data_IF_354140380940
#
_entry.id   IF_354140380940
#
_cell.length_a   1.000
_cell.length_b   1.000
_cell.length_c   1.000
_cell.angle_alpha   90.00
_cell.angle_beta   90.00
_cell.angle_gamma   90.00
#
_symmetry.space_group_name_H-M   'P 1'
#
loop_
_entity.id
_entity.type
_entity.pdbx_description
1 polymer ?
#
# COMPACT_ATOMS: atom_id res chain seq x y z
N UNK A 1 19.46 -8.42 15.32
CA UNK A 1 19.00 -9.00 13.80
C UNK A 1 18.74 -10.49 14.03
N UNK A 2 19.67 -10.79 15.05
CA UNK A 2 19.29 -12.01 15.74
C UNK A 2 18.15 -12.13 17.12
N UNK A 3 17.34 -10.84 17.37
CA UNK A 3 16.74 -11.15 18.43
C UNK A 3 15.12 -11.65 18.13
N UNK A 4 15.16 -12.07 16.45
CA UNK A 4 13.41 -12.00 16.29
C UNK A 4 13.31 -13.25 17.01
N UNK A 5 13.52 -14.40 16.90
CA UNK A 5 12.84 -15.34 17.55
C UNK A 5 12.70 -15.48 19.21
N UNK A 6 13.67 -14.36 20.01
CA UNK A 6 13.27 -14.15 21.20
C UNK A 6 11.94 -13.26 21.95
N UNK A 7 11.29 -12.60 20.60
CA UNK A 7 10.24 -11.86 20.84
C UNK A 7 8.74 -13.22 20.77
N UNK A 8 9.08 -14.47 20.25
CA UNK A 8 8.41 -15.24 20.27
C UNK A 8 8.10 -16.31 21.66
N UNK A 9 9.16 -16.10 22.49
CA UNK A 9 9.25 -16.64 23.37
C UNK A 9 8.79 -16.07 24.85
N UNK A 10 9.37 -14.48 24.40
CA UNK A 10 8.65 -13.38 25.80
C UNK A 10 8.23 -12.80 24.91
N UNK A 11 6.93 -12.82 24.70
CA UNK A 11 5.99 -11.70 24.69
C UNK A 11 5.91 -10.16 25.10
N UNK A 12 6.54 -9.14 25.04
CA UNK A 12 6.44 -7.78 25.15
C UNK A 12 4.68 -6.93 24.96
N UNK A 13 3.58 -7.56 25.29
CA UNK A 13 2.30 -7.45 24.73
C UNK A 13 1.81 -5.93 24.74
N UNK A 14 2.57 -5.61 25.53
CA UNK A 14 2.46 -3.70 25.75
C UNK A 14 3.40 -2.86 24.61
N UNK A 15 4.24 -3.73 24.12
CA UNK A 15 5.42 -3.05 23.74
C UNK A 15 4.57 -2.99 21.95
N UNK A 16 4.68 -1.50 21.33
CA UNK A 16 4.23 -1.13 19.77
C UNK A 16 5.35 -1.66 19.04
N UNK A 17 6.81 -2.09 19.50
CA UNK A 17 7.51 -3.16 18.13
C UNK A 17 7.12 -4.57 18.25
N UNK A 18 6.72 -5.31 19.37
CA UNK A 18 6.00 -6.24 19.62
C UNK A 18 4.59 -6.82 18.69
N UNK A 19 3.58 -5.61 18.71
CA UNK A 19 2.93 -5.04 17.13
C UNK A 19 3.52 -5.53 16.05
N UNK A 20 4.02 -4.76 15.74
CA UNK A 20 4.78 -4.33 14.45
C UNK A 20 5.13 -5.55 14.16
N UNK A 21 6.29 -6.10 15.40
CA UNK A 21 6.95 -7.55 14.69
C UNK A 21 6.00 -8.83 14.38
N UNK A 22 4.67 -9.05 15.13
CA UNK A 22 3.74 -10.03 15.04
C UNK A 22 3.43 -9.89 13.63
N UNK A 23 3.00 -8.38 13.59
CA UNK A 23 2.25 -8.35 12.20
C UNK A 23 3.11 -8.47 10.86
N UNK A 24 4.07 -8.26 10.61
CA UNK A 24 4.73 -8.56 9.77
C UNK A 24 5.23 -10.12 9.88
N UNK A 25 5.45 -10.89 10.98
CA UNK A 25 5.80 -12.29 10.96
C UNK A 25 3.99 -12.70 10.38
N UNK A 26 3.17 -12.49 10.76
CA UNK A 26 1.78 -12.80 10.17
C UNK A 26 1.44 -12.66 8.89
N UNK A 27 2.09 -11.69 8.21
CA UNK A 27 1.75 -11.30 6.93
C UNK A 27 2.92 -12.20 5.91
N UNK A 28 3.77 -12.45 6.44
CA UNK A 28 5.07 -12.87 5.94
C UNK A 28 4.86 -14.42 6.09
N UNK A 29 3.82 -15.30 6.60
CA UNK A 29 3.32 -16.69 6.98
C UNK A 29 2.08 -16.84 5.52
N UNK A 30 1.34 -15.80 5.65
CA UNK A 30 0.51 -15.49 4.58
C UNK A 30 1.04 -15.28 3.13
N UNK A 31 2.08 -14.88 3.03
CA UNK A 31 2.36 -14.58 1.37
C UNK A 31 3.01 -15.78 1.36
N UNK A 32 3.62 -16.21 2.19
CA UNK A 32 4.20 -17.73 2.11
C UNK A 32 3.91 -18.69 1.46
N UNK A 33 2.42 -19.35 2.22
CA UNK A 33 1.06 -19.83 1.97
C UNK A 33 0.93 -19.79 0.44
N UNK A 34 0.20 -18.37 -0.06
CA UNK A 34 -0.09 -18.33 -1.41
C UNK A 34 0.99 -18.32 -1.98
N UNK A 35 2.18 -17.81 -1.98
CA UNK A 35 3.48 -17.82 -2.82
C UNK A 35 3.33 -19.81 -3.15
N UNK A 36 3.39 -20.39 -1.55
CA UNK A 36 3.77 -21.88 -2.05
C UNK A 36 3.07 -22.73 -3.18
N UNK A 37 1.70 -21.98 -3.60
CA UNK A 37 0.87 -22.73 -4.76
C UNK A 37 1.28 -22.91 -5.93
N UNK A 38 2.39 -21.78 -6.32
CA UNK A 38 3.15 -21.97 -8.01
C UNK A 38 4.22 -23.10 -7.13
N UNK A 39 5.12 -23.32 -6.65
CA UNK A 39 5.96 -24.43 -6.60
C UNK A 39 5.09 -25.88 -6.09
N UNK A 40 4.37 -25.64 -5.61
CA UNK A 40 3.49 -27.15 -4.81
C UNK A 40 2.77 -27.40 -6.70
N UNK A 41 2.42 -26.86 -7.58
CA UNK A 41 2.21 -27.02 -8.75
C UNK A 41 3.20 -27.71 -9.64
N UNK A 42 4.59 -27.21 -9.98
CA UNK A 42 5.54 -28.20 -10.20
C UNK A 42 5.93 -29.50 -9.44
N UNK A 43 6.32 -29.58 -7.96
CA UNK A 43 6.14 -30.56 -7.44
C UNK A 43 5.26 -31.80 -7.03
N UNK A 44 3.97 -30.92 -7.66
CA UNK A 44 2.77 -32.10 -7.27
C UNK A 44 3.35 -33.17 -8.48
N UNK A 45 3.56 -33.05 -8.86
CA UNK A 45 4.22 -34.00 -10.45
C UNK A 45 5.08 -35.22 -9.34
N UNK A 46 5.85 -34.98 -8.50
CA UNK A 46 6.57 -35.95 -8.02
C UNK A 46 5.58 -36.59 -6.66
N UNK A 47 5.23 -35.98 -6.01
CA UNK A 47 4.58 -35.99 -4.53
C UNK A 47 2.87 -36.10 -4.57
N UNK A 48 2.38 -37.03 -4.38
CA UNK A 48 0.62 -37.26 -4.71
C UNK A 48 -0.03 -35.73 -3.94
N UNK A 49 0.37 -35.88 -2.22
CA UNK A 49 -0.25 -35.93 -1.23
C UNK A 49 0.04 -34.29 -1.40
N UNK A 50 1.01 -33.95 -2.40
CA UNK A 50 1.31 -31.83 -2.49
C UNK A 50 -0.13 -31.52 -3.07
N UNK A 51 -1.04 -31.84 -3.75
CA UNK A 51 -2.33 -32.29 -4.96
C UNK A 51 -3.32 -31.74 -3.59
N UNK A 52 -3.08 -32.28 -2.69
CA UNK A 52 -4.35 -32.19 -1.31
C UNK A 52 -4.30 -30.85 -0.79
N UNK A 53 -3.22 -30.76 -0.46
CA UNK A 53 -2.82 -29.00 0.18
C UNK A 53 -3.08 -27.95 -0.56
N UNK A 54 -2.35 -28.20 -2.55
CA UNK A 54 -2.95 -27.01 -3.03
C UNK A 54 -4.09 -26.70 -3.14
N UNK A 55 -5.22 -27.90 -3.27
CA UNK A 55 -6.43 -27.44 -3.21
C UNK A 55 -7.37 -26.98 -2.21
N UNK A 56 -6.57 -27.14 -1.15
CA UNK A 56 -6.72 -26.48 0.11
C UNK A 56 -6.56 -25.03 0.25
N UNK A 57 -5.18 -25.23 0.28
CA UNK A 57 -4.85 -23.28 -0.27
C UNK A 57 -5.47 -22.76 -1.58
N UNK A 58 -5.76 -22.75 -2.28
CA UNK A 58 -6.66 -22.46 -3.76
C UNK A 58 -7.86 -22.46 -2.96
N UNK A 59 -8.60 -23.00 -2.55
CA UNK A 59 -10.10 -22.90 -2.11
C UNK A 59 -10.44 -21.69 -0.60
N UNK A 60 -8.86 -21.25 -0.09
CA UNK A 60 -9.07 -20.51 0.30
C UNK A 60 -7.82 -19.00 -0.12
N UNK A 61 -7.65 -18.83 -1.17
CA UNK A 61 -6.85 -18.21 -1.42
C UNK A 61 -7.66 -16.28 -1.30
N UNK A 62 -9.20 -16.32 -1.03
CA UNK A 62 -9.59 -15.03 -1.39
C UNK A 62 -9.58 -14.82 -0.15
N UNK A 63 -9.90 -15.83 0.85
CA UNK A 63 -9.68 -15.28 2.44
C UNK A 63 -8.50 -14.95 2.75
N UNK A 64 -7.40 -15.60 2.37
CA UNK A 64 -5.72 -15.14 2.78
C UNK A 64 -5.46 -13.91 1.94
N UNK A 65 -5.87 -13.67 0.86
CA UNK A 65 -6.02 -12.49 0.09
C UNK A 65 -6.14 -11.32 0.90
N UNK A 66 -7.85 -11.93 1.06
CA UNK A 66 -8.00 -10.17 1.91
C UNK A 66 -7.69 -10.70 3.33
N UNK A 67 -6.97 -11.23 4.35
CA UNK A 67 -6.36 -11.21 5.18
C UNK A 67 -4.62 -10.73 5.07
N UNK A 68 -4.24 -10.90 4.17
CA UNK A 68 -3.03 -10.09 3.48
C UNK A 68 -3.20 -8.97 3.22
N UNK A 69 -3.93 -8.21 2.60
CA UNK A 69 -4.42 -7.12 2.33
C UNK A 69 -4.53 -6.24 3.89
N UNK A 70 -5.31 -7.06 4.82
CA UNK A 70 -5.89 -6.42 6.11
C UNK A 70 -4.32 -6.09 7.10
N UNK A 71 -3.71 -7.28 6.88
CA UNK A 71 -2.46 -7.40 7.72
C UNK A 71 -1.61 -6.24 6.88
N UNK A 72 -1.43 -6.38 5.86
CA UNK A 72 -0.27 -4.82 5.25
C UNK A 72 -0.96 -3.74 5.64
N UNK A 73 -2.11 -3.25 6.03
CA UNK A 73 -2.78 -1.93 5.92
C UNK A 73 -2.06 -2.14 7.46
N UNK A 74 -2.68 -2.98 8.06
CA UNK A 74 -2.30 -2.72 9.54
C UNK A 74 -0.90 -2.54 9.97
N UNK A 75 -0.36 -3.10 9.49
CA UNK A 75 1.04 -3.13 9.50
C UNK A 75 1.84 -1.58 9.36
N UNK A 76 1.39 -1.06 8.05
CA UNK A 76 1.62 -0.02 7.89
C UNK A 76 0.89 1.27 8.95
N UNK A 77 -0.06 1.43 9.75
CA UNK A 77 -0.75 1.89 10.80
C UNK A 77 0.34 1.49 12.37
N UNK A 78 0.40 0.76 12.22
CA UNK A 78 1.75 0.01 13.16
C UNK A 78 2.75 0.92 13.31
N UNK A 79 3.46 0.86 12.20
CA UNK A 79 4.68 1.92 11.72
C UNK A 79 4.31 3.38 12.06
N UNK A 80 3.48 3.62 11.27
CA UNK A 80 2.67 5.40 11.87
C UNK A 80 2.84 5.26 13.45
N UNK A 81 2.64 4.18 14.20
CA UNK A 81 2.56 4.16 15.45
C UNK A 81 3.49 4.23 16.82
N UNK A 82 5.14 4.00 15.55
CA UNK A 82 6.18 4.09 15.90
C UNK A 82 6.60 5.53 16.31
N UNK A 83 6.05 6.06 15.03
CA UNK A 83 6.94 7.48 15.15
C UNK A 83 5.64 8.42 16.50
N UNK A 84 4.99 8.65 16.95
CA UNK A 84 4.53 9.05 18.19
C UNK A 84 5.19 8.62 19.80
N UNK A 85 6.33 7.61 19.54
CA UNK A 85 7.04 7.17 20.51
C UNK A 85 8.31 8.27 20.63
N UNK A 86 8.91 8.95 19.39
CA UNK A 86 9.62 9.92 19.34
C UNK A 86 9.51 11.06 18.52
N UNK A 87 8.63 11.83 19.48
CA UNK A 87 8.01 13.29 18.46
C UNK A 87 9.43 14.20 18.42
N UNK A 88 10.08 14.34 19.25
CA UNK A 88 11.37 14.95 18.76
C UNK A 88 12.52 14.99 17.60
N UNK A 89 11.81 13.32 16.81
CA UNK A 89 12.87 12.93 15.68
C UNK A 89 12.01 13.85 14.39
N UNK A 90 11.03 14.25 14.03
CA UNK A 90 10.15 14.80 13.13
C UNK A 90 9.85 16.47 13.56
N UNK A 91 10.00 16.48 12.34
CA UNK A 91 9.73 18.62 12.15
C UNK A 91 8.12 18.15 12.35
N UNK A 92 7.62 19.44 13.12
CA UNK A 92 6.17 19.61 13.51
C UNK A 92 5.33 19.90 12.42
N UNK A 93 5.07 19.87 10.65
CA UNK A 93 4.83 19.57 9.86
C UNK A 93 4.21 18.32 9.91
N UNK A 94 5.16 17.25 9.86
CA UNK A 94 5.09 16.19 9.50
C UNK A 94 4.58 15.17 10.32
N UNK A 95 4.71 15.77 11.73
CA UNK A 95 4.35 14.87 13.09
C UNK A 95 3.11 15.18 13.38
N UNK A 96 2.14 14.30 13.44
CA UNK A 96 0.94 14.84 14.00
C UNK A 96 0.30 13.17 15.21
N UNK A 97 -0.59 13.37 16.02
CA UNK A 97 -1.59 12.40 17.05
C UNK A 97 -2.01 11.58 16.01
N UNK A 98 -2.37 11.40 14.71
CA UNK A 98 -3.21 11.10 13.50
C UNK A 98 -1.92 10.17 12.60
N UNK A 99 -0.93 10.09 13.12
CA UNK A 99 -0.25 9.28 12.55
C UNK A 99 -0.04 8.30 11.88
N UNK A 100 -0.46 7.12 12.70
CA UNK A 100 -1.13 5.83 12.20
C UNK A 100 -2.34 5.59 10.95
N UNK A 101 -3.32 6.71 11.27
CA UNK A 101 -4.36 7.19 10.72
C UNK A 101 -3.72 7.64 8.88
N UNK A 102 -2.41 8.42 9.21
CA UNK A 102 -1.71 8.47 8.22
C UNK A 102 -1.24 7.96 6.77
N UNK A 103 -0.72 7.02 7.63
CA UNK A 103 0.20 5.95 7.61
C UNK A 103 -0.87 4.38 6.82
N UNK A 104 -2.06 4.36 7.49
CA UNK A 104 -3.34 3.43 6.80
C UNK A 104 -3.61 4.27 5.64
N UNK A 105 -4.20 5.38 5.65
CA UNK A 105 -4.58 5.68 4.30
C UNK A 105 -3.84 6.13 3.14
N UNK A 106 -2.67 6.35 3.75
CA UNK A 106 -1.19 6.44 2.41
C UNK A 106 -1.29 5.24 1.68
N UNK A 107 -1.26 3.85 2.78
CA UNK A 107 -0.93 2.42 1.91
C UNK A 107 -2.05 2.31 1.23
N UNK A 108 -2.94 2.39 1.30
CA UNK A 108 -4.48 2.34 0.79
C UNK A 108 -4.38 3.10 -1.08
N UNK A 109 -3.65 4.39 -0.53
CA UNK A 109 -3.41 4.95 -2.22
C UNK A 109 -2.40 4.16 -2.68
N UNK A 110 -1.14 4.28 -1.85
CA UNK A 110 0.06 3.85 -2.56
C UNK A 110 -0.36 1.77 -3.22
N UNK A 111 -1.11 1.42 -2.68
CA UNK A 111 -1.54 -0.37 -3.41
C UNK A 111 -2.23 0.03 -4.35
N UNK A 112 -3.20 0.93 -4.09
CA UNK A 112 -4.08 1.72 -5.72
C UNK A 112 -3.13 1.19 -6.44
N UNK A 113 -2.04 2.66 -6.61
CA UNK A 113 -0.85 3.07 -7.52
C UNK A 113 0.01 1.80 -7.92
N UNK A 114 0.52 0.89 -7.50
CA UNK A 114 1.19 0.15 -7.22
C UNK A 114 0.50 -1.12 -8.27
N UNK A 115 -0.51 -1.31 -8.38
CA UNK A 115 -1.26 -2.36 -8.77
C UNK A 115 -1.16 -1.67 -10.43
N UNK A 116 -1.54 0.01 -10.76
CA UNK A 116 -1.60 0.30 -11.82
C UNK A 116 -0.08 0.70 -12.42
N UNK A 117 0.81 0.69 -11.74
CA UNK A 117 2.28 0.92 -12.37
C UNK A 117 2.82 -0.55 -12.77
N UNK A 118 2.61 -1.57 -11.14
CA UNK A 118 3.05 -3.17 -11.85
C UNK A 118 2.18 -3.48 -12.56
N UNK A 119 0.98 -3.42 -13.29
CA UNK A 119 0.04 -3.89 -14.46
C UNK A 119 1.26 -2.97 -15.94
N UNK A 120 1.19 -1.84 -15.74
CA UNK A 120 1.71 -1.09 -16.76
C UNK A 120 3.15 -1.77 -16.77
N UNK A 121 4.26 -2.01 -16.11
CA UNK A 121 5.26 -3.00 -16.22
C UNK A 121 4.87 -4.62 -17.29
N UNK A 122 3.70 -5.23 -16.77
CA UNK A 122 3.31 -6.56 -16.66
C UNK A 122 2.50 -6.77 -18.43
N UNK A 123 2.27 -5.63 -19.12
CA UNK A 123 1.52 -5.38 -19.95
C UNK A 123 2.53 -5.34 -21.39
N UNK A 124 3.84 -4.30 -20.90
CA UNK A 124 4.94 -4.67 -21.78
C UNK A 124 5.65 -5.82 -22.12
N UNK A 125 5.98 -6.21 -20.73
CA UNK A 125 5.97 -7.89 -20.68
C UNK A 125 5.04 -9.08 -21.59
N UNK A 126 4.11 -8.92 -21.28
CA UNK A 126 3.35 -10.24 -21.43
C UNK A 126 2.50 -9.70 -23.52
N UNK A 127 2.21 -8.21 -23.23
CA UNK A 127 1.04 -8.29 -24.36
C UNK A 127 1.35 -9.32 -26.29
N UNK A 128 2.44 -9.65 -25.63
CA UNK A 128 2.24 -10.49 -27.08
C UNK A 128 1.82 -12.03 -27.13
N UNK A 129 1.48 -12.11 -25.88
CA UNK A 129 0.70 -13.83 -25.07
C UNK A 129 -0.78 -13.15 -24.56
N UNK A 130 -1.41 -12.15 -24.43
CA UNK A 130 -2.56 -11.52 -24.48
C UNK A 130 -3.62 -11.44 -24.96
N UNK A 131 -4.63 -11.67 -25.23
CA UNK A 131 -5.75 -11.81 -25.73
C UNK A 131 -6.56 -10.52 -25.82
N UNK A 132 -7.16 -9.45 -26.73
CA UNK A 132 -7.42 -8.36 -26.78
C UNK A 132 -9.23 -8.28 -25.54
N UNK A 133 -9.46 -9.52 -25.43
CA UNK A 133 -10.31 -9.18 -24.35
C UNK A 133 -9.47 -9.17 -22.78
N UNK A 134 -8.94 -9.89 -22.60
CA UNK A 134 -7.90 -9.63 -21.21
C UNK A 134 -7.37 -8.21 -21.29
N UNK A 135 -6.87 -7.52 -22.38
CA UNK A 135 -6.55 -6.08 -22.36
C UNK A 135 -7.43 -5.48 -21.75
N UNK A 136 -8.72 -5.51 -22.51
CA UNK A 136 -9.84 -4.53 -22.17
C UNK A 136 -10.54 -4.83 -20.94
N UNK A 137 -10.23 -5.99 -20.13
CA UNK A 137 -10.21 -5.89 -18.37
C UNK A 137 -9.43 -5.77 -17.99
N UNK A 138 -7.58 -6.21 -18.45
CA UNK A 138 -7.39 -5.42 -17.37
C UNK A 138 -7.38 -3.98 -17.54
N UNK A 139 -8.19 -2.82 -18.49
CA UNK A 139 -8.16 -1.62 -18.80
C UNK A 139 -8.93 -0.97 -17.69
N UNK A 140 -9.86 -1.84 -17.96
CA UNK A 140 -11.51 -1.31 -16.77
C UNK A 140 -10.69 -1.53 -15.04
N UNK A 141 -9.99 -2.97 -15.00
CA UNK A 141 -9.43 -2.58 -13.85
C UNK A 141 -8.17 -1.20 -13.38
N UNK A 142 -7.55 -1.28 -14.69
CA UNK A 142 -6.58 0.45 -14.13
C UNK A 142 -8.09 1.56 -13.88
N UNK A 143 -9.16 1.46 -14.80
CA UNK A 143 -9.61 2.65 -14.27
C UNK A 143 -10.99 2.97 -12.80
N UNK A 144 -10.71 1.19 -12.82
CA UNK A 144 -11.74 1.38 -11.18
C UNK A 144 -10.87 1.71 -10.00
N UNK A 145 -9.24 1.04 -10.43
CA UNK A 145 -8.34 1.84 -9.51
C UNK A 145 -8.20 2.76 -9.20
N UNK A 146 -8.13 3.78 -10.44
CA UNK A 146 -7.26 5.13 -10.40
C UNK A 146 -8.64 5.91 -9.94
N UNK A 147 -10.00 5.57 -9.93
CA UNK A 147 -11.39 6.08 -9.06
C UNK A 147 -10.66 6.26 -7.52
N UNK A 148 -10.72 4.89 -7.06
CA UNK A 148 -10.27 4.34 -5.95
C UNK A 148 -9.18 5.56 -5.45
N UNK A 149 -8.20 4.85 -6.16
CA UNK A 149 -6.97 6.26 -5.51
C UNK A 149 -7.47 7.57 -5.87
N UNK A 150 -8.08 8.40 -6.49
CA UNK A 150 -8.32 9.50 -6.62
C UNK A 150 -9.06 9.78 -5.52
N UNK A 151 -10.04 8.93 -5.01
CA UNK A 151 -10.46 9.56 -3.87
C UNK A 151 -10.16 9.31 -2.30
N UNK A 152 -9.15 8.79 -2.63
CA UNK A 152 -8.49 8.19 -1.25
C UNK A 152 -7.11 9.36 -1.05
N UNK A 153 -6.94 9.78 -2.04
CA UNK A 153 -5.19 10.58 -2.13
C UNK A 153 -6.46 12.22 -1.99
N UNK A 154 -7.39 12.18 -2.34
CA UNK A 154 -7.85 13.74 -2.34
C UNK A 154 -8.25 13.56 -0.61
N UNK A 155 -9.21 12.58 0.02
CA UNK A 155 -9.10 12.35 0.94
C UNK A 155 -8.04 12.44 2.50
N UNK A 156 -6.76 12.38 1.97
CA UNK A 156 -5.64 12.02 2.63
C UNK A 156 -4.99 13.49 2.56
N UNK A 157 -5.37 14.48 0.90
CA UNK A 157 -4.38 15.69 1.22
C UNK A 157 -5.92 16.70 2.26
N UNK A 158 -6.87 16.22 2.49
CA UNK A 158 -7.87 17.01 3.05
C UNK A 158 -7.66 16.67 4.49
N UNK A 159 -7.74 15.23 5.12
CA UNK A 159 -7.29 15.08 6.08
C UNK A 159 -5.73 15.88 6.88
N UNK A 160 -4.54 16.00 5.90
CA UNK A 160 -3.53 16.55 5.95
C UNK A 160 -3.28 18.32 6.09
N UNK A 161 -4.97 18.64 5.76
CA UNK A 161 -4.70 19.94 5.61
C UNK A 161 -5.75 20.51 6.89
N UNK A 162 -6.49 19.07 7.32
CA UNK A 162 -7.63 19.82 8.49
C UNK A 162 -6.25 19.55 9.61
N UNK A 163 -5.57 18.51 9.82
CA UNK A 163 -4.32 18.59 10.90
C UNK A 163 -3.34 19.27 11.18
N UNK A 164 -3.15 20.04 9.99
CA UNK A 164 -2.36 21.23 9.61
C UNK A 164 -3.16 22.57 10.61
N UNK A 165 -4.57 22.49 9.96
CA UNK A 165 -4.96 23.46 10.36
C UNK A 165 -5.53 23.52 12.50
N UNK A 166 -5.71 22.29 12.56
CA UNK A 166 -6.15 22.07 14.12
C UNK A 166 -4.61 22.16 14.99
N UNK A 167 -3.42 21.60 14.20
CA UNK A 167 -2.03 21.61 15.47
C UNK A 167 -1.42 23.07 15.41
N UNK A 168 -2.08 24.16 14.53
CA UNK A 168 -1.97 25.69 14.45
C UNK A 168 -0.26 25.87 13.91
N UNK A 169 -0.18 25.03 12.97
CA UNK A 169 1.44 24.89 12.35
C UNK A 169 1.37 25.98 11.08
N UNK A 170 0.38 26.54 10.78
CA UNK A 170 0.20 27.67 9.77
C UNK A 170 1.96 28.16 9.71
N UNK A 171 2.56 28.63 10.92
CA UNK A 171 3.36 29.71 10.93
C UNK A 171 4.53 28.93 10.04
N UNK A 172 4.94 27.60 10.16
CA UNK A 172 6.21 27.03 9.74
C UNK A 172 5.95 26.63 8.13
N UNK A 173 4.89 27.02 7.63
CA UNK A 173 4.58 26.95 6.20
C UNK A 173 5.76 27.75 5.17
N UNK A 174 5.83 29.18 6.07
CA UNK A 174 6.79 30.72 5.99
C UNK A 174 8.56 29.87 6.06
N UNK A 175 8.80 28.91 5.93
CA UNK A 175 10.10 27.90 6.19
C UNK A 175 10.73 27.36 5.60
N UNK A 176 12.03 27.12 5.01
CA UNK A 176 12.34 26.36 3.97
C UNK A 176 11.50 24.77 4.03
N UNK A 177 11.20 24.20 5.16
CA UNK A 177 10.70 22.69 5.66
C UNK A 177 9.36 22.79 5.16
N UNK A 178 8.62 24.02 5.05
CA UNK A 178 7.53 24.94 4.63
C UNK A 178 6.78 23.87 2.97
N UNK A 179 8.44 24.93 2.45
CA UNK A 179 8.05 24.71 0.99
C UNK A 179 8.07 23.42 0.47
N UNK A 180 8.70 22.39 1.34
CA UNK A 180 9.10 21.05 0.88
C UNK A 180 7.68 20.06 1.09
N UNK A 181 7.40 20.62 2.20
CA UNK A 181 5.92 20.08 2.28
C UNK A 181 4.75 20.14 1.49
N UNK A 182 4.94 21.71 0.96
CA UNK A 182 4.13 21.74 0.25
C UNK A 182 4.25 21.12 -1.46
N UNK A 183 5.06 21.07 -1.88
CA UNK A 183 5.66 20.29 -2.65
C UNK A 183 5.57 18.83 -2.83
N UNK A 184 5.56 18.14 -1.75
CA UNK A 184 5.12 17.01 -1.20
C UNK A 184 3.97 16.87 -1.59
N UNK A 185 2.71 17.90 -1.20
CA UNK A 185 1.83 17.94 -0.78
C UNK A 185 0.93 17.92 -2.43
N UNK A 186 1.44 18.85 -3.29
CA UNK A 186 1.27 19.40 -3.82
C UNK A 186 1.30 18.78 -5.30
N UNK A 187 2.58 17.75 -5.31
CA UNK A 187 3.19 17.46 -6.41
C UNK A 187 3.04 15.75 -6.36
N UNK A 188 2.44 15.73 -5.50
CA UNK A 188 2.60 14.00 -4.76
C UNK A 188 1.41 13.27 -4.77
N UNK A 189 0.73 14.39 -4.09
CA UNK A 189 -1.10 14.28 -3.39
C UNK A 189 -1.37 14.60 -4.20
N UNK A 190 -1.79 15.88 -4.57
CA UNK A 190 -3.06 16.40 -5.35
C UNK A 190 -2.64 15.98 -6.95
N UNK A 191 -1.87 16.30 -7.24
CA UNK A 191 -1.63 16.41 -8.41
C UNK A 191 -1.67 14.81 -9.45
N UNK A 192 -1.58 13.76 -8.43
CA UNK A 192 -1.72 12.65 -9.08
C UNK A 192 -3.65 12.36 -8.51
N UNK A 193 -3.84 12.56 -7.50
CA UNK A 193 -5.30 12.79 -7.13
C UNK A 193 -6.39 13.40 -8.53
N UNK A 194 -6.18 14.23 -9.26
CA UNK A 194 -6.00 15.08 -9.73
C UNK A 194 -6.04 14.41 -11.43
N UNK A 195 -5.25 14.28 -11.73
CA UNK A 195 -4.96 13.18 -13.18
C UNK A 195 -5.41 12.08 -13.02
N UNK A 196 -5.99 10.85 -11.44
CA UNK A 196 -6.33 10.15 -11.91
C UNK A 196 -8.18 10.29 -12.01
N UNK A 197 -8.70 11.22 -11.33
CA UNK A 197 -9.92 11.46 -11.45
C UNK A 197 -9.95 12.32 -12.92
N UNK A 198 -9.35 12.46 -13.55
CA UNK A 198 -9.19 13.26 -15.17
C UNK A 198 -9.39 11.88 -15.83
N UNK A 199 -8.24 10.78 -15.69
CA UNK A 199 -7.89 10.11 -16.42
C UNK A 199 -8.85 8.65 -16.44
N UNK A 200 -9.49 8.58 -15.20
CA UNK A 200 -10.64 7.83 -15.24
C UNK A 200 -11.91 8.31 -16.15
N UNK A 201 -12.51 9.57 -15.82
CA UNK A 201 -13.91 10.37 -16.39
C UNK A 201 -13.17 10.18 -17.65
N UNK A 202 -12.14 10.30 -18.56
CA UNK A 202 -11.28 10.46 -20.15
C UNK A 202 -11.66 8.99 -20.74
N UNK A 203 -11.08 8.31 -19.80
CA UNK A 203 -10.93 6.97 -19.96
C UNK A 203 -9.78 6.57 -20.60
N UNK A 204 -8.29 7.73 -20.60
CA UNK A 204 -6.77 7.91 -21.14
C UNK A 204 -6.14 7.11 -19.68
N UNK A 205 -5.70 6.04 -19.99
CA UNK A 205 -5.08 4.91 -19.87
C UNK A 205 -3.31 5.78 -19.69
N UNK A 206 -3.25 6.17 -20.55
CA UNK A 206 -1.83 7.03 -20.35
C UNK A 206 -1.91 7.86 -19.43
N UNK A 207 -2.63 8.51 -18.96
CA UNK A 207 -2.91 9.93 -17.66
C UNK A 207 -2.61 8.94 -16.26
N UNK A 208 -3.69 7.55 -16.44
CA UNK A 208 -3.79 6.87 -15.39
C UNK A 208 -2.34 6.28 -15.10
N UNK A 209 -1.75 5.86 -15.80
CA UNK A 209 -0.20 5.56 -15.83
C UNK A 209 0.90 5.95 -15.30
N UNK A 210 0.60 7.50 -15.82
CA UNK A 210 1.71 8.99 -15.31
C UNK A 210 1.21 9.23 -14.05
N UNK A 211 0.18 9.18 -13.72
CA UNK A 211 -0.22 9.33 -12.61
C UNK A 211 -0.06 8.28 -10.99
N UNK A 212 0.02 7.33 -11.75
CA UNK A 212 0.45 6.00 -10.62
C UNK A 212 1.96 6.08 -10.45
N UNK A 213 2.44 6.17 -11.61
CA UNK A 213 4.29 6.50 -11.31
C UNK A 213 4.36 8.22 -10.60
N UNK A 214 3.77 9.10 -10.66
CA UNK A 214 4.24 9.83 -9.82
C UNK A 214 3.60 9.76 -8.06
N UNK A 215 2.21 8.62 -8.31
CA UNK A 215 1.98 8.82 -7.14
C UNK A 215 2.98 7.72 -6.22
N UNK A 216 3.77 6.74 -6.82
CA UNK A 216 4.51 5.52 -6.40
C UNK A 216 5.92 6.10 -5.88
N UNK A 217 6.12 7.38 -6.18
CA UNK A 217 7.51 8.27 -6.54
C UNK A 217 7.49 8.98 -4.85
N UNK A 218 6.15 9.57 -4.87
CA UNK A 218 6.07 10.68 -3.74
C UNK A 218 5.80 9.95 -2.97
#
# INVERSE_FOLDING_TARGET
PLRLPYMFFFPGTTSVLFEVGLCVATYLTVLFIEFSVAPMEWLSCKFPFLKKWRKVVVRCTIILTIFGVCLSTLHQSSLGALYLIAPGKLHPLWYSPFMPMFFFVSSMAAGCSMVIFEGMWAHKGVHHYMDETHLREADEVVFSFSKAGAFILFGYFMLKLIDMLVQANLPYLCTGYGLWWLVEMLFFVLTPALLYAKGSRDRNIKLCRFASANAVLG
#
